data_IF_550196304126
#
_entry.id   IF_550196304126
#
_cell.length_a   1.000
_cell.length_b   1.000
_cell.length_c   1.000
_cell.angle_alpha   90.00
_cell.angle_beta   90.00
_cell.angle_gamma   90.00
#
_symmetry.space_group_name_H-M   'P 1'
#
loop_
_entity.id
_entity.type
_entity.pdbx_description
1 polymer ?
#
# COMPACT_ATOMS: atom_id res chain seq x y z
N UNK A 1 49.28 11.18 19.69
CA UNK A 1 49.18 11.14 18.59
C UNK A 1 47.79 11.03 18.25
N UNK A 2 46.79 11.87 17.15
CA UNK A 2 45.86 12.10 17.18
C UNK A 2 45.21 10.82 16.74
N UNK A 3 43.82 10.71 17.16
CA UNK A 3 42.59 9.46 17.00
C UNK A 3 41.83 10.28 16.05
N UNK A 4 42.01 10.18 14.49
CA UNK A 4 41.23 10.73 13.80
C UNK A 4 39.79 9.93 13.40
N UNK A 5 39.10 10.16 14.25
CA UNK A 5 37.28 9.65 13.98
C UNK A 5 36.96 10.06 12.86
N UNK A 6 37.01 9.41 11.71
CA UNK A 6 35.86 9.58 10.62
C UNK A 6 34.90 9.06 10.67
N UNK A 7 33.93 9.74 11.22
CA UNK A 7 32.40 9.50 10.90
C UNK A 7 31.42 9.00 9.71
N UNK A 8 31.41 7.98 9.14
CA UNK A 8 30.98 7.90 7.74
C UNK A 8 29.40 7.87 7.79
N UNK A 9 28.88 9.22 7.41
CA UNK A 9 27.37 8.91 7.62
C UNK A 9 27.04 7.91 6.18
N UNK A 10 26.66 6.71 7.16
CA UNK A 10 26.15 5.57 6.26
C UNK A 10 24.55 6.31 5.92
N UNK A 11 24.33 6.87 4.45
CA UNK A 11 22.95 6.89 3.78
C UNK A 11 22.05 6.05 3.86
N UNK A 12 21.32 5.73 4.85
CA UNK A 12 20.12 4.58 5.20
C UNK A 12 19.53 5.29 3.68
N UNK A 13 19.52 4.72 2.16
CA UNK A 13 18.23 4.99 1.14
C UNK A 13 17.23 3.60 1.80
N UNK A 14 16.29 4.64 1.97
CA UNK A 14 14.94 4.15 2.57
C UNK A 14 14.51 3.53 0.66
N UNK A 15 14.47 2.30 0.57
CA UNK A 15 14.17 1.53 -0.76
C UNK A 15 12.70 1.42 -0.67
N UNK A 16 12.18 2.48 -1.30
CA UNK A 16 10.66 2.24 -2.04
C UNK A 16 10.78 0.88 -2.72
N UNK A 17 9.36 0.17 -1.93
CA UNK A 17 8.99 -1.18 -2.99
C UNK A 17 8.13 -0.53 -3.72
N UNK A 18 9.46 -1.43 -4.99
CA UNK A 18 8.91 -1.40 -6.55
C UNK A 18 7.45 -1.50 -6.29
N UNK A 19 6.34 -0.72 -7.13
CA UNK A 19 5.18 -0.84 -7.02
C UNK A 19 4.11 -2.47 -7.31
N UNK A 20 4.02 -3.03 -6.33
CA UNK A 20 3.19 -4.39 -6.91
C UNK A 20 2.07 -3.91 -7.83
N UNK A 21 2.42 -4.07 -9.01
CA UNK A 21 1.59 -3.50 -10.40
C UNK A 21 0.06 -4.43 -10.21
N UNK A 22 -0.05 -5.33 -9.34
CA UNK A 22 -1.44 -5.72 -8.98
C UNK A 22 -2.27 -4.81 -7.82
N UNK A 23 -1.08 -3.84 -7.03
CA UNK A 23 -2.38 -3.27 -5.88
C UNK A 23 -2.28 -1.73 -6.84
N UNK A 24 -3.17 -1.03 -7.26
CA UNK A 24 -3.32 0.01 -7.25
C UNK A 24 -3.93 1.42 -6.51
N UNK A 25 -3.43 2.14 -5.68
CA UNK A 25 -3.28 3.26 -5.03
C UNK A 25 -3.60 4.51 -5.22
N UNK A 26 -3.58 5.65 -4.82
CA UNK A 26 -3.65 6.86 -4.93
C UNK A 26 -2.32 7.18 -3.95
N UNK A 27 -0.61 7.55 -4.58
CA UNK A 27 0.42 7.39 -4.20
C UNK A 27 1.07 8.63 -3.42
N UNK A 28 -0.29 9.85 -3.50
CA UNK A 28 0.49 10.51 -2.78
C UNK A 28 -0.34 10.32 -1.03
N UNK A 29 -1.55 9.75 -1.05
CA UNK A 29 -2.49 9.00 0.01
C UNK A 29 -3.93 9.86 0.15
N UNK A 30 -4.49 9.62 0.82
CA UNK A 30 -6.19 9.36 1.25
C UNK A 30 -6.38 10.74 2.78
N UNK A 31 -7.17 11.50 2.50
CA UNK A 31 -7.91 12.06 3.68
C UNK A 31 -8.60 11.61 4.73
N UNK A 32 -8.57 11.64 5.98
CA UNK A 32 -8.63 10.47 6.75
C UNK A 32 -10.58 10.44 6.80
N UNK A 33 -11.16 11.62 6.47
CA UNK A 33 -13.06 11.56 6.16
C UNK A 33 -12.54 10.98 4.81
N UNK A 34 -11.95 11.12 3.52
CA UNK A 34 -12.61 10.66 2.35
C UNK A 34 -12.80 9.36 2.12
N UNK A 35 -13.61 8.83 1.01
CA UNK A 35 -13.64 7.61 0.23
C UNK A 35 -12.40 6.86 0.28
N UNK A 36 -12.32 5.77 0.74
CA UNK A 36 -10.95 4.96 -0.19
C UNK A 36 -10.71 4.16 -0.63
N UNK A 37 -10.29 3.85 -1.97
CA UNK A 37 -10.49 2.45 -2.60
C UNK A 37 -8.97 2.35 -3.32
N UNK A 38 -8.64 1.13 -3.39
CA UNK A 38 -7.62 0.50 -4.19
C UNK A 38 -8.21 -0.71 -5.37
N UNK A 39 -7.94 -0.66 -6.37
CA UNK A 39 -7.59 -2.11 -6.98
C UNK A 39 -7.01 -2.79 -7.48
N UNK A 40 -7.50 -3.90 -7.44
CA UNK A 40 -6.66 -5.16 -7.51
C UNK A 40 -6.78 -5.90 -8.13
N UNK A 41 -5.64 -6.27 -9.21
CA UNK A 41 -5.64 -7.24 -10.68
C UNK A 41 -4.66 -8.46 -10.05
N UNK A 42 -5.20 -9.13 -9.10
CA UNK A 42 -4.73 -10.61 -8.87
C UNK A 42 -5.76 -11.95 -9.56
N UNK A 43 -4.29 -12.45 -9.80
CA UNK A 43 -4.87 -13.88 -10.62
C UNK A 43 -4.09 -15.15 -9.94
N UNK A 44 -4.89 -15.83 -9.05
CA UNK A 44 -6.48 -15.90 -9.07
C UNK A 44 -6.92 -14.67 -8.01
N UNK A 45 -8.25 -14.26 -8.21
CA UNK A 45 -8.76 -13.69 -7.45
C UNK A 45 -8.61 -13.71 -6.12
N UNK A 46 -8.13 -12.96 -5.23
CA UNK A 46 -7.85 -12.57 -3.82
C UNK A 46 -9.45 -12.62 -2.95
N UNK A 47 -9.54 -12.84 -1.90
CA UNK A 47 -11.13 -12.70 -0.89
C UNK A 47 -10.24 -11.37 0.32
N UNK A 48 -9.22 -10.87 0.66
CA UNK A 48 -9.49 -10.39 1.59
C UNK A 48 -8.15 -9.24 1.10
N UNK A 49 -7.87 -8.13 1.31
CA UNK A 49 -7.18 -7.75 2.17
C UNK A 49 -7.08 -7.15 3.35
N UNK A 50 -5.19 -6.48 3.66
CA UNK A 50 -5.50 -5.73 4.75
C UNK A 50 -4.61 -4.25 4.33
N UNK A 51 -4.21 -3.51 5.39
CA UNK A 51 -3.72 -2.48 5.15
C UNK A 51 -2.85 -2.47 6.29
N UNK A 52 -1.55 -2.41 6.33
CA UNK A 52 -0.51 -2.52 7.54
C UNK A 52 0.42 -1.42 7.61
N UNK A 53 0.79 -0.45 8.54
CA UNK A 53 1.18 -0.21 9.10
C UNK A 53 2.83 0.04 8.64
N UNK A 54 3.32 1.12 7.79
CA UNK A 54 4.65 1.28 7.07
C UNK A 54 5.80 0.74 8.32
N UNK A 55 6.14 1.37 9.67
CA UNK A 55 6.77 1.51 10.45
C UNK A 55 7.16 0.29 11.52
N UNK A 56 5.83 -0.49 11.26
CA UNK A 56 5.95 -1.60 12.32
C UNK A 56 5.19 -2.79 11.68
N UNK A 57 5.01 -3.24 10.41
CA UNK A 57 4.03 -3.86 9.79
C UNK A 57 2.37 -4.12 10.30
N UNK A 58 2.16 -3.48 11.56
CA UNK A 58 1.02 -4.15 12.24
C UNK A 58 -0.22 -3.89 11.14
N UNK A 59 -0.69 -4.76 11.32
CA UNK A 59 -2.30 -4.75 10.03
C UNK A 59 -3.15 -3.67 10.83
N UNK A 60 -3.54 -2.56 10.55
CA UNK A 60 -4.17 -2.09 11.11
C UNK A 60 -6.06 -1.74 10.36
N UNK A 61 -6.13 -2.28 9.16
CA UNK A 61 -7.16 -2.75 8.70
C UNK A 61 -7.57 -4.24 8.11
N UNK A 62 -8.33 -4.75 7.98
CA UNK A 62 -8.33 -6.13 6.82
C UNK A 62 -10.36 -6.02 6.56
N UNK A 63 -9.98 -6.29 4.91
CA UNK A 63 -11.33 -5.95 4.26
C UNK A 63 -11.24 -7.17 3.36
N UNK A 64 -12.90 -7.11 2.98
CA UNK A 64 -12.87 -8.22 2.00
C UNK A 64 -12.61 -7.29 0.39
N UNK A 65 -12.83 -8.38 0.05
CA UNK A 65 -12.60 -7.90 -1.75
C UNK A 65 -13.99 -7.90 -2.38
N UNK A 66 -14.31 -6.87 -3.06
CA UNK A 66 -15.42 -7.06 -4.22
C UNK A 66 -15.05 -8.54 -5.02
N UNK A 67 -16.60 -9.11 -5.38
CA UNK A 67 -16.02 -9.72 -6.75
C UNK A 67 -15.49 -9.39 -7.96
N UNK A 68 -14.91 -9.84 -8.67
CA UNK A 68 -13.78 -9.89 -9.92
C UNK A 68 -14.67 -8.99 -10.68
N UNK A 69 -14.22 -7.93 -11.05
CA UNK A 69 -15.18 -8.03 -12.58
C UNK A 69 -14.14 -7.86 -13.72
N UNK A 70 -14.41 -7.65 -14.58
CA UNK A 70 -13.76 -7.29 -16.02
C UNK A 70 -14.22 -6.03 -16.31
N UNK A 71 -12.53 -4.99 -16.70
CA UNK A 71 -12.24 -3.48 -16.89
C UNK A 71 -12.10 -3.85 -18.43
N UNK A 72 -12.96 -3.22 -19.52
CA UNK A 72 -12.43 -3.77 -20.79
C UNK A 72 -11.64 -2.07 -21.00
N UNK A 73 -11.53 -1.35 -20.90
CA UNK A 73 -11.27 -0.51 -20.79
C UNK A 73 -9.38 -0.37 -20.62
N UNK A 74 -9.08 -1.16 -19.41
CA UNK A 74 -8.03 -1.75 -19.13
C UNK A 74 -7.18 -2.84 -19.73
N UNK A 75 -8.07 -3.76 -20.25
CA UNK A 75 -8.05 -5.00 -20.58
C UNK A 75 -7.35 -6.03 -19.42
N UNK A 76 -8.10 -5.71 -17.92
CA UNK A 76 -7.83 -6.39 -16.76
C UNK A 76 -9.18 -6.88 -16.33
N UNK A 77 -8.84 -7.71 -14.90
CA UNK A 77 -9.91 -8.05 -14.49
C UNK A 77 -9.71 -7.54 -13.02
N UNK A 78 -10.57 -7.27 -12.10
CA UNK A 78 -10.25 -6.46 -11.20
C UNK A 78 -11.39 -6.76 -9.80
N UNK A 79 -10.57 -6.11 -8.27
CA UNK A 79 -11.76 -5.93 -7.32
C UNK A 79 -11.38 -4.69 -6.60
N UNK A 80 -12.50 -4.34 -6.07
CA UNK A 80 -12.17 -3.69 -5.59
C UNK A 80 -11.95 -3.56 -3.39
N UNK A 81 -11.08 -2.60 -3.30
CA UNK A 81 -10.80 -2.65 -1.99
C UNK A 81 -11.07 -1.47 -1.46
N UNK A 82 -12.68 -1.59 -0.56
CA UNK A 82 -12.94 0.01 -0.15
C UNK A 82 -12.29 -0.43 1.78
N UNK A 83 -11.57 0.68 1.61
CA UNK A 83 -10.93 1.11 3.49
C UNK A 83 -11.06 2.07 3.69
N UNK A 84 -12.16 3.18 3.08
CA UNK A 84 -13.21 4.38 3.70
C UNK A 84 -13.02 4.34 5.21
N UNK A 85 -13.46 3.18 5.95
CA UNK A 85 -13.71 2.82 7.79
C UNK A 85 -12.42 3.57 8.06
N UNK A 86 -10.97 3.26 7.49
CA UNK A 86 -9.55 3.70 8.20
C UNK A 86 -9.62 5.19 7.87
N UNK A 87 -10.09 5.41 9.51
CA UNK A 87 -9.86 7.26 9.56
C UNK A 87 -8.42 7.57 10.65
N UNK A 88 -7.95 6.48 11.00
CA UNK A 88 -6.33 7.08 11.54
C UNK A 88 -5.32 7.57 10.56
N UNK A 89 -4.88 8.39 10.95
CA UNK A 89 -3.86 9.09 9.96
C UNK A 89 -2.50 8.32 10.71
N UNK A 90 -1.75 8.15 9.61
CA UNK A 90 0.06 7.35 9.58
C UNK A 90 0.15 6.84 8.11
N UNK A 91 1.21 6.46 8.06
CA UNK A 91 2.08 5.41 7.21
C UNK A 91 1.74 4.14 7.39
#
# INVERSE_FOLDING_TARGET
MRILFLTAFLAISAAAQAPNAAIRLDQAGYLPAAPKLAFVAADPPAQEFTVRRANDGKIVFRGRLSAPLDDPDAGDRVQTADFSPLRNAGR
#
